data_IF_949331264716
#
_entry.id   IF_949331264716
#
_cell.length_a   1.000
_cell.length_b   1.000
_cell.length_c   1.000
_cell.angle_alpha   90.00
_cell.angle_beta   90.00
_cell.angle_gamma   90.00
#
_symmetry.space_group_name_H-M   'P 1'
#
loop_
_entity.id
_entity.type
_entity.pdbx_description
1 polymer ?
#
# COMPACT_ATOMS: atom_id res chain seq x y z
N UNK A 1 -17.70 62.03 40.13
CA UNK A 1 -17.75 60.98 40.08
C UNK A 1 -16.49 59.41 39.64
N UNK A 2 -16.09 59.05 40.23
CA UNK A 2 -14.81 57.91 39.31
C UNK A 2 -15.73 56.99 38.34
N UNK A 3 -15.08 56.84 37.31
CA UNK A 3 -15.19 55.97 36.07
C UNK A 3 -14.77 54.86 36.80
N UNK A 4 -15.44 53.56 37.14
CA UNK A 4 -15.52 52.42 37.51
C UNK A 4 -14.66 51.59 35.99
N UNK A 5 -13.86 50.98 35.83
CA UNK A 5 -13.25 50.53 34.50
C UNK A 5 -13.39 48.65 35.15
N UNK A 6 -14.32 47.99 34.86
CA UNK A 6 -14.70 46.62 34.69
C UNK A 6 -13.24 46.45 33.80
N UNK A 7 -12.38 45.68 34.26
CA UNK A 7 -11.41 44.70 33.73
C UNK A 7 -11.96 43.40 33.97
N UNK A 8 -12.75 43.05 32.32
CA UNK A 8 -12.84 41.62 32.24
C UNK A 8 -11.43 41.10 31.90
N UNK A 9 -10.82 40.13 32.79
CA UNK A 9 -9.89 39.48 32.55
C UNK A 9 -10.67 38.64 32.11
N UNK A 10 -10.13 38.10 30.39
CA UNK A 10 -10.36 36.81 29.60
C UNK A 10 -9.47 35.92 30.39
N UNK A 11 -9.68 35.21 31.08
CA UNK A 11 -9.08 34.09 30.98
C UNK A 11 -9.14 32.59 30.11
N UNK A 12 -7.84 33.41 29.34
CA UNK A 12 -7.01 32.25 28.41
C UNK A 12 -6.88 30.61 29.65
N UNK A 13 -8.36 29.78 29.41
CA UNK A 13 -8.24 28.86 28.90
C UNK A 13 -7.37 28.17 27.74
N UNK A 14 -6.28 28.23 28.04
CA UNK A 14 -5.53 27.11 26.95
C UNK A 14 -6.17 26.02 26.40
N UNK A 15 -6.97 26.23 25.43
CA UNK A 15 -7.48 24.80 25.10
C UNK A 15 -6.45 23.73 25.09
N UNK A 16 -6.07 22.86 25.70
CA UNK A 16 -4.77 21.92 25.48
C UNK A 16 -5.19 21.50 24.54
N UNK A 17 -4.28 21.55 22.79
CA UNK A 17 -4.82 21.07 22.10
C UNK A 17 -4.09 20.39 21.74
N UNK A 18 -5.05 19.18 21.44
CA UNK A 18 -4.96 17.99 21.49
C UNK A 18 -4.11 17.11 19.89
N UNK A 19 -2.88 16.53 20.40
CA UNK A 19 -1.79 16.30 19.70
C UNK A 19 -1.59 14.87 19.32
N UNK A 20 -2.45 14.53 18.27
CA UNK A 20 -2.25 13.29 17.13
C UNK A 20 -1.08 13.20 16.61
N UNK A 21 -0.87 11.81 16.76
CA UNK A 21 0.43 11.24 15.60
C UNK A 21 0.10 9.66 15.23
N UNK A 22 0.83 9.65 14.49
CA UNK A 22 0.80 8.16 13.79
C UNK A 22 2.24 7.92 14.14
N UNK A 23 2.01 6.60 14.94
CA UNK A 23 3.22 6.19 15.07
C UNK A 23 3.70 4.46 14.54
N UNK A 24 5.03 4.13 13.62
CA UNK A 24 5.45 3.19 13.08
C UNK A 24 5.88 2.37 13.56
N UNK A 25 5.20 1.31 13.70
CA UNK A 25 6.00 -0.18 14.33
C UNK A 25 6.60 -1.09 13.26
N UNK A 26 7.59 -1.76 13.46
CA UNK A 26 8.09 -3.12 12.73
C UNK A 26 7.80 -4.53 13.74
N UNK A 27 7.10 -4.97 12.11
CA UNK A 27 6.83 -6.38 12.40
C UNK A 27 7.86 -7.69 13.25
N UNK A 28 9.43 -6.88 12.69
CA UNK A 28 10.41 -7.47 13.37
C UNK A 28 10.72 -7.60 14.93
N UNK A 29 9.77 -6.46 15.62
CA UNK A 29 9.64 -6.43 17.42
C UNK A 29 7.95 -6.40 17.29
N UNK A 30 7.18 -7.81 17.00
CA UNK A 30 6.00 -7.59 17.24
C UNK A 30 5.32 -7.33 18.87
N UNK A 31 6.89 -7.80 19.85
CA UNK A 31 6.58 -7.59 21.34
C UNK A 31 6.36 -6.01 21.78
N UNK A 32 6.44 -5.65 21.07
CA UNK A 32 6.14 -3.76 21.50
C UNK A 32 4.69 -3.37 21.04
N UNK A 33 3.74 -4.28 20.01
CA UNK A 33 2.33 -4.04 20.18
C UNK A 33 1.84 -4.77 21.54
N UNK A 34 2.40 -6.32 21.73
CA UNK A 34 1.87 -6.60 23.15
C UNK A 34 1.77 -6.32 24.16
N UNK A 35 3.36 -5.42 24.66
CA UNK A 35 3.37 -5.02 25.68
C UNK A 35 3.43 -3.32 25.89
N UNK A 36 2.72 -2.86 24.48
CA UNK A 36 2.31 -1.58 24.42
C UNK A 36 3.52 -0.27 24.30
N UNK A 37 4.40 -0.50 23.97
CA UNK A 37 5.80 0.16 24.06
C UNK A 37 6.55 0.70 23.19
N UNK A 38 7.57 1.74 22.96
CA UNK A 38 8.30 2.10 21.95
C UNK A 38 9.23 2.12 22.15
N UNK A 39 10.76 1.36 21.96
CA UNK A 39 11.86 1.27 22.44
C UNK A 39 13.09 2.10 20.97
N UNK A 40 13.16 3.07 21.42
CA UNK A 40 14.57 4.63 20.65
C UNK A 40 15.54 5.10 21.12
N UNK A 41 15.51 4.68 22.58
CA UNK A 41 16.22 4.97 23.54
C UNK A 41 16.14 6.28 24.32
N UNK A 42 16.89 7.22 24.83
CA UNK A 42 16.42 8.52 25.31
C UNK A 42 15.51 9.53 24.72
N UNK A 43 14.41 9.70 25.58
CA UNK A 43 13.40 11.02 25.31
C UNK A 43 13.30 11.67 24.08
N UNK A 44 14.89 12.43 24.19
CA UNK A 44 15.25 13.12 22.82
C UNK A 44 15.91 12.66 21.62
N UNK A 45 15.18 11.19 21.28
CA UNK A 45 15.45 10.63 20.23
C UNK A 45 14.45 10.89 19.37
N UNK A 46 15.27 11.00 17.82
CA UNK A 46 14.53 11.73 17.22
C UNK A 46 13.52 11.09 16.21
N UNK A 47 13.65 9.32 16.83
CA UNK A 47 12.56 8.38 16.10
C UNK A 47 11.44 9.18 17.18
N UNK A 48 11.51 9.54 18.35
CA UNK A 48 10.09 9.71 19.08
C UNK A 48 9.38 10.63 17.92
N UNK A 49 10.02 11.55 16.97
CA UNK A 49 8.80 12.65 16.39
C UNK A 49 8.66 13.92 17.70
N UNK A 50 8.66 14.09 18.48
CA UNK A 50 8.16 14.94 19.78
C UNK A 50 7.00 14.27 20.11
N UNK A 51 6.62 13.41 20.15
CA UNK A 51 5.87 12.54 20.80
C UNK A 51 6.25 13.38 22.43
N UNK A 52 4.98 13.04 23.62
CA UNK A 52 5.29 13.24 24.83
C UNK A 52 4.06 12.60 25.66
N UNK A 53 4.14 12.93 27.01
CA UNK A 53 3.18 11.93 28.00
C UNK A 53 2.03 12.81 27.31
N UNK A 54 0.71 12.11 27.70
CA UNK A 54 -0.95 12.91 27.20
C UNK A 54 -1.02 13.12 25.79
N UNK A 55 0.14 12.79 24.72
CA UNK A 55 -0.28 12.89 23.13
C UNK A 55 -0.43 11.20 22.76
N UNK A 56 -1.69 11.36 21.88
CA UNK A 56 -2.40 10.55 21.42
C UNK A 56 -1.69 10.01 19.90
N UNK A 57 -1.50 8.60 19.71
CA UNK A 57 -0.55 7.85 18.35
C UNK A 57 -1.83 6.82 18.03
N UNK A 58 -1.69 6.67 16.63
CA UNK A 58 -2.91 6.01 15.99
C UNK A 58 -1.64 4.77 15.66
N UNK A 59 -2.20 3.79 16.20
CA UNK A 59 -0.68 2.73 15.88
C UNK A 59 -0.85 2.11 14.70
N UNK A 60 0.42 2.48 13.26
CA UNK A 60 0.49 1.64 11.96
C UNK A 60 1.13 0.61 12.17
N UNK A 61 0.89 -0.84 12.25
CA UNK A 61 1.85 -2.03 12.18
C UNK A 61 1.10 -2.49 11.06
N UNK A 62 2.10 -3.69 10.19
CA UNK A 62 1.35 -4.09 8.69
C UNK A 62 0.76 -3.56 7.91
N UNK A 63 0.65 -2.36 7.94
CA UNK A 63 0.12 -1.42 6.42
C UNK A 63 -1.48 -1.09 7.36
N UNK A 64 -1.78 -1.27 8.57
CA UNK A 64 -3.17 -0.91 9.26
C UNK A 64 -3.30 -0.33 10.08
N UNK A 65 -3.92 0.56 10.46
CA UNK A 65 -4.16 0.99 11.98
C UNK A 65 -4.58 0.04 13.03
N UNK A 66 -4.02 -0.38 13.85
CA UNK A 66 -4.74 -1.41 14.84
C UNK A 66 -5.02 -0.83 15.85
N UNK A 67 -4.64 0.61 16.46
CA UNK A 67 -5.29 0.62 17.48
C UNK A 67 -4.98 2.58 17.54
N UNK A 68 -5.52 3.13 18.36
CA UNK A 68 -5.55 4.33 19.19
C UNK A 68 -4.64 4.29 20.48
N UNK A 69 -3.38 4.96 21.17
CA UNK A 69 -3.32 4.68 22.25
C UNK A 69 -2.89 6.11 22.79
N UNK A 70 -2.44 5.91 23.80
CA UNK A 70 -1.68 7.55 24.81
C UNK A 70 -0.86 7.06 25.10
N UNK A 71 0.11 7.88 25.15
CA UNK A 71 1.44 8.35 25.12
C UNK A 71 1.48 8.35 27.09
N UNK A 72 1.91 7.42 27.69
CA UNK A 72 1.95 7.35 29.25
C UNK A 72 3.28 8.26 29.70
N UNK A 73 4.60 7.10 29.50
CA UNK A 73 5.36 7.64 30.21
C UNK A 73 6.92 7.59 29.71
N UNK A 74 8.36 8.25 29.50
CA UNK A 74 9.49 8.00 29.24
C UNK A 74 10.17 6.80 30.68
N UNK A 75 10.75 5.57 30.31
CA UNK A 75 11.23 4.82 31.50
C UNK A 75 12.15 4.18 30.46
N UNK A 76 13.08 3.17 31.36
CA UNK A 76 13.67 2.25 30.89
C UNK A 76 13.37 0.93 31.26
N UNK A 77 13.27 0.34 29.89
CA UNK A 77 12.99 -1.58 30.27
C UNK A 77 13.89 -2.28 29.20
N UNK A 78 14.64 -3.05 29.34
CA UNK A 78 15.39 -4.39 28.44
C UNK A 78 14.12 -4.82 27.54
N UNK A 79 14.83 -4.60 26.18
CA UNK A 79 14.47 -4.73 25.13
C UNK A 79 15.09 -5.08 23.89
N UNK A 80 14.37 -5.56 23.20
CA UNK A 80 14.61 -6.58 21.45
C UNK A 80 15.02 -5.80 21.04
N UNK A 81 14.77 -4.63 20.43
CA UNK A 81 14.71 -3.41 19.62
C UNK A 81 16.25 -2.76 19.85
N UNK A 82 16.50 -2.22 20.76
CA UNK A 82 18.29 -2.08 20.80
C UNK A 82 18.49 -2.56 22.13
N UNK A 83 19.41 -3.43 22.38
CA UNK A 83 20.00 -4.16 22.80
C UNK A 83 21.15 -3.56 23.38
N UNK A 84 21.79 -2.00 23.65
CA UNK A 84 22.23 -1.26 23.91
C UNK A 84 21.61 -0.08 24.85
N UNK A 85 20.32 0.36 24.56
CA UNK A 85 19.60 1.36 25.39
C UNK A 85 18.40 1.26 25.41
N UNK A 86 18.43 0.58 26.99
CA UNK A 86 16.49 0.74 27.44
C UNK A 86 15.88 1.40 27.40
N UNK A 87 15.89 2.83 26.94
CA UNK A 87 15.00 3.60 27.15
C UNK A 87 13.94 3.27 25.83
N UNK A 88 12.52 3.36 26.23
CA UNK A 88 11.29 2.98 26.14
C UNK A 88 10.23 4.02 26.18
N UNK A 89 9.26 4.75 25.40
CA UNK A 89 7.86 5.22 26.00
C UNK A 89 6.74 4.42 26.06
N UNK A 90 6.67 3.95 26.93
CA UNK A 90 4.90 3.34 27.05
C UNK A 90 3.76 3.99 26.54
N UNK A 91 2.66 3.07 26.43
CA UNK A 91 1.24 3.15 26.25
C UNK A 91 0.19 2.89 26.78
N UNK A 92 -0.87 3.73 26.77
CA UNK A 92 -1.52 2.85 27.45
C UNK A 92 -2.74 2.83 26.29
N UNK A 93 -3.64 1.62 26.29
CA UNK A 93 -4.32 1.48 24.68
C UNK A 93 -5.89 2.04 25.11
N UNK A 94 -6.26 2.79 24.29
CA UNK A 94 -7.41 3.51 24.23
C UNK A 94 -9.14 3.24 23.76
N UNK A 95 -8.37 2.20 22.46
CA UNK A 95 -9.45 1.89 21.32
C UNK A 95 -8.50 0.99 20.53
N UNK A 96 -9.33 0.22 19.59
CA UNK A 96 -8.32 -0.72 18.57
C UNK A 96 -8.98 -0.78 18.03
N UNK A 97 -8.75 -0.68 16.03
CA UNK A 97 -9.00 -0.37 15.01
C UNK A 97 -9.17 -1.88 14.40
N UNK A 98 -10.62 -2.44 13.94
CA UNK A 98 -10.59 -3.77 12.97
C UNK A 98 -10.34 -3.36 11.66
N UNK A 99 -9.53 -3.73 10.79
CA UNK A 99 -9.16 -3.78 9.50
C UNK A 99 -9.77 -2.23 8.99
N UNK A 100 -8.68 -1.12 8.96
CA UNK A 100 -8.17 0.17 8.87
C UNK A 100 -6.81 0.12 8.05
N UNK A 101 -7.10 0.80 6.46
CA UNK A 101 -6.07 0.32 5.75
C UNK A 101 -4.97 2.04 6.25
N UNK A 102 -3.54 1.77 6.56
CA UNK A 102 -3.06 3.14 6.36
C UNK A 102 -3.30 4.18 4.81
N UNK A 103 -2.91 3.36 4.11
CA UNK A 103 -3.26 4.33 2.50
C UNK A 103 -4.05 4.59 2.01
N UNK A 104 -5.50 4.03 2.69
CA UNK A 104 -6.64 3.93 1.76
C UNK A 104 -7.87 4.85 3.10
N UNK A 105 -7.72 4.52 4.32
CA UNK A 105 -8.92 4.69 4.90
C UNK A 105 -8.19 6.03 5.84
N UNK A 106 -7.05 5.75 6.63
CA UNK A 106 -6.45 6.70 7.40
C UNK A 106 -5.96 7.87 6.80
N UNK A 107 -4.96 7.76 5.31
CA UNK A 107 -4.93 9.20 4.61
C UNK A 107 -5.71 10.12 3.93
N UNK A 108 -7.40 9.62 4.45
CA UNK A 108 -8.47 10.16 4.09
C UNK A 108 -8.98 10.72 4.65
N UNK A 109 -9.34 10.30 6.30
CA UNK A 109 -10.19 10.94 7.17
C UNK A 109 -10.15 12.69 6.76
N UNK A 110 -11.21 12.90 6.47
CA UNK A 110 -11.90 14.23 6.35
C UNK A 110 -11.32 15.42 7.09
N UNK A 111 -10.86 15.12 8.56
CA UNK A 111 -10.55 15.97 9.24
C UNK A 111 -9.33 16.06 9.07
N UNK A 112 -8.27 15.66 8.54
CA UNK A 112 -7.00 15.50 8.55
C UNK A 112 -6.34 16.62 7.46
N UNK A 113 -5.16 17.44 8.15
CA UNK A 113 -4.66 18.10 7.11
C UNK A 113 -3.59 17.60 6.46
N UNK A 114 -3.91 17.20 4.73
CA UNK A 114 -3.06 16.76 3.64
C UNK A 114 -1.82 17.32 3.68
N UNK A 115 -0.88 17.19 4.47
CA UNK A 115 0.60 17.81 4.34
C UNK A 115 1.45 17.06 3.98
N UNK A 116 2.68 17.25 3.69
CA UNK A 116 3.66 16.22 3.32
C UNK A 116 4.41 14.86 4.23
N UNK A 117 3.39 15.19 5.55
CA UNK A 117 3.89 14.71 6.79
C UNK A 117 2.50 13.34 6.40
N UNK A 118 1.44 13.53 5.98
CA UNK A 118 0.40 12.66 5.90
C UNK A 118 0.53 12.01 4.34
N UNK A 119 0.69 12.80 3.13
CA UNK A 119 0.61 12.27 2.37
C UNK A 119 1.72 11.73 1.55
N UNK A 120 3.42 11.52 2.35
CA UNK A 120 4.28 11.33 1.82
C UNK A 120 4.95 10.06 3.15
N UNK A 121 5.18 10.86 4.37
CA UNK A 121 5.87 9.83 5.25
C UNK A 121 5.02 8.76 5.80
N UNK A 122 3.74 8.91 5.78
CA UNK A 122 2.46 7.81 6.46
C UNK A 122 3.23 6.88 6.16
N UNK A 123 3.41 6.44 4.67
CA UNK A 123 4.01 5.13 4.08
C UNK A 123 5.29 4.89 4.37
N UNK A 124 5.88 5.76 3.56
CA UNK A 124 7.86 5.33 3.05
C UNK A 124 8.06 5.70 4.86
N UNK A 125 8.96 4.55 5.01
CA UNK A 125 10.10 4.37 6.19
C UNK A 125 11.45 5.28 6.34
N UNK A 126 10.63 6.34 6.32
CA UNK A 126 11.76 7.75 7.00
C UNK A 126 12.44 7.59 8.34
N UNK A 127 13.91 6.92 8.21
CA UNK A 127 15.22 7.12 8.48
C UNK A 127 15.46 8.00 9.79
N UNK A 128 14.71 7.47 11.44
CA UNK A 128 15.17 8.37 12.48
C UNK A 128 13.74 9.02 12.65
N UNK A 129 12.68 8.60 12.20
CA UNK A 129 11.27 9.25 12.22
C UNK A 129 10.20 8.02 12.63
N UNK A 130 10.22 7.37 13.89
CA UNK A 130 9.36 6.57 14.20
C UNK A 130 7.85 6.69 14.15
N UNK A 131 7.27 8.43 14.70
CA UNK A 131 6.29 9.03 15.11
C UNK A 131 6.20 10.70 14.01
N UNK A 132 5.13 10.05 13.44
CA UNK A 132 4.56 11.51 12.37
C UNK A 132 3.41 12.27 12.81
N UNK A 133 3.80 13.47 13.55
CA UNK A 133 2.68 14.54 13.94
C UNK A 133 1.45 14.73 12.97
N UNK A 134 0.61 14.44 13.39
CA UNK A 134 -1.18 14.58 11.93
C UNK A 134 -1.53 16.10 13.23
N UNK A 135 -1.93 17.15 11.71
CA UNK A 135 -2.79 18.27 11.97
C UNK A 135 -4.60 17.44 11.07
N UNK A 136 -4.70 18.48 12.33
CA UNK A 136 -5.94 18.16 12.20
C UNK A 136 -7.09 19.81 11.90
N UNK A 137 -8.50 19.84 10.96
CA UNK A 137 -8.99 20.71 10.95
C UNK A 137 -9.68 21.14 12.35
N UNK A 138 -10.67 22.57 12.79
CA UNK A 138 -10.54 22.65 13.85
C UNK A 138 -12.25 22.04 14.46
N UNK A 139 -12.91 21.51 13.47
CA UNK A 139 -13.89 20.29 13.73
C UNK A 139 -13.66 19.01 13.72
N UNK A 140 -12.53 18.58 14.06
CA UNK A 140 -12.05 17.25 14.28
C UNK A 140 -12.48 16.75 15.58
N UNK A 141 -13.37 15.79 15.69
CA UNK A 141 -13.83 14.99 17.17
C UNK A 141 -12.46 14.68 17.82
N UNK A 142 -13.47 14.22 19.03
CA UNK A 142 -11.57 13.68 20.28
C UNK A 142 -11.48 12.13 19.32
N UNK A 143 -9.92 12.16 20.40
CA UNK A 143 -9.52 11.06 19.69
C UNK A 143 -9.90 9.92 19.33
N UNK A 144 -11.03 8.91 20.43
CA UNK A 144 -11.89 8.69 20.94
C UNK A 144 -12.61 8.15 20.28
N UNK A 145 -13.03 8.90 19.67
CA UNK A 145 -14.41 9.09 18.59
C UNK A 145 -14.13 8.68 17.04
N UNK A 146 -12.97 9.19 16.83
CA UNK A 146 -12.17 8.67 15.38
C UNK A 146 -12.94 8.02 15.03
N UNK A 147 -13.83 7.29 13.68
CA UNK A 147 -14.02 6.66 13.21
C UNK A 147 -13.33 6.98 11.67
N UNK A 148 -12.81 5.94 11.20
CA UNK A 148 -12.36 5.77 9.78
C UNK A 148 -13.55 5.73 8.25
N UNK A 149 -13.98 4.85 9.05
CA UNK A 149 -14.66 3.99 7.46
C UNK A 149 -15.76 4.53 7.22
N UNK A 150 -16.72 5.81 8.17
CA UNK A 150 -17.48 6.57 7.81
C UNK A 150 -17.76 8.00 6.94
N UNK A 151 -16.01 8.37 7.20
CA UNK A 151 -15.61 9.56 7.41
C UNK A 151 -14.29 9.79 6.50
N UNK A 152 -14.06 9.31 5.13
CA UNK A 152 -13.17 8.93 4.05
C UNK A 152 -13.67 10.15 2.96
N UNK A 153 -12.55 11.18 2.46
CA UNK A 153 -12.73 11.38 1.42
C UNK A 153 -12.57 11.36 0.09
N UNK A 154 -13.26 11.43 -0.88
CA UNK A 154 -12.78 11.22 -2.44
C UNK A 154 -11.63 12.33 -3.00
N UNK A 155 -10.95 11.73 -3.51
CA UNK A 155 -9.65 12.74 -4.31
C UNK A 155 -9.97 12.40 -5.66
N UNK A 156 -10.06 13.58 -6.44
CA UNK A 156 -10.12 13.23 -8.06
C UNK A 156 -9.03 14.25 -8.87
N UNK A 157 -8.58 13.89 -9.66
CA UNK A 157 -8.07 14.71 -10.38
C UNK A 157 -8.98 15.07 -11.83
N UNK A 158 -9.69 16.01 -12.20
CA UNK A 158 -10.32 16.48 -13.32
C UNK A 158 -10.61 17.93 -14.02
N UNK A 159 -10.98 17.98 -15.00
CA UNK A 159 -11.14 19.01 -15.57
C UNK A 159 -11.88 20.39 -14.84
N UNK A 160 -11.41 21.36 -14.92
CA UNK A 160 -12.48 22.33 -14.48
C UNK A 160 -14.04 22.06 -14.05
N UNK A 161 -13.85 21.67 -15.17
CA UNK A 161 -15.65 22.46 -15.79
C UNK A 161 -16.60 21.02 -15.72
N UNK A 162 -16.08 19.95 -15.30
CA UNK A 162 -16.62 18.45 -15.02
C UNK A 162 -17.32 18.66 -13.76
N UNK A 163 -19.00 18.21 -14.07
CA UNK A 163 -19.31 18.03 -12.55
C UNK A 163 -19.17 16.29 -12.29
N UNK A 164 -18.68 16.31 -10.73
CA UNK A 164 -18.35 15.64 -10.03
C UNK A 164 -18.87 14.90 -8.77
N UNK A 165 -20.16 15.24 -8.81
CA UNK A 165 -21.19 15.07 -7.32
C UNK A 165 -20.30 15.57 -5.94
N UNK A 166 -19.35 16.02 -5.71
CA UNK A 166 -18.62 15.86 -4.44
C UNK A 166 -19.29 15.91 -3.24
N UNK A 167 -18.57 15.39 -2.66
CA UNK A 167 -19.09 15.34 -0.52
C UNK A 167 -18.31 16.45 0.12
N UNK A 168 -18.56 17.34 1.18
CA UNK A 168 -17.80 18.29 1.87
C UNK A 168 -16.59 17.39 2.27
N UNK A 169 -15.83 18.74 1.96
CA UNK A 169 -14.59 17.55 2.03
C UNK A 169 -13.49 17.00 1.25
N UNK A 170 -14.21 16.79 -0.10
CA UNK A 170 -13.55 15.93 -1.41
C UNK A 170 -12.60 16.79 -2.13
N UNK A 171 -11.54 16.48 -2.30
CA UNK A 171 -9.96 17.18 -2.85
C UNK A 171 -10.50 17.32 -4.32
N UNK A 172 -9.86 18.07 -5.18
CA UNK A 172 -10.01 18.26 -6.75
C UNK A 172 -8.51 18.35 -6.96
N UNK A 173 -7.62 17.79 -7.74
CA UNK A 173 -6.42 18.21 -8.58
C UNK A 173 -7.26 18.80 -9.69
N UNK A 174 -7.34 20.71 -10.12
CA UNK A 174 -7.76 20.72 -10.94
C UNK A 174 -6.98 20.98 -12.22
N UNK A 175 -7.33 20.48 -13.45
CA UNK A 175 -6.86 20.27 -14.67
C UNK A 175 -7.47 21.60 -15.30
N UNK A 176 -6.39 21.94 -16.64
CA UNK A 176 -7.02 23.22 -17.39
C UNK A 176 -8.01 22.83 -18.29
N UNK A 177 -7.37 21.74 -19.65
CA UNK A 177 -8.40 20.94 -20.49
C UNK A 177 -7.14 19.92 -21.33
N UNK A 178 -8.01 19.50 -21.53
CA UNK A 178 -6.76 18.25 -22.59
C UNK A 178 -5.94 18.41 -23.48
N UNK A 179 -5.76 19.52 -23.89
CA UNK A 179 -5.27 19.70 -24.97
C UNK A 179 -3.71 20.00 -24.25
N UNK A 180 -3.27 21.13 -22.83
CA UNK A 180 -2.25 20.72 -22.15
C UNK A 180 -1.97 20.64 -21.08
N UNK A 181 -3.66 19.70 -19.93
CA UNK A 181 -3.38 18.67 -18.66
C UNK A 181 -2.56 19.47 -17.81
N UNK A 182 -2.49 20.34 -17.66
CA UNK A 182 -1.73 21.12 -16.60
C UNK A 182 -2.87 21.42 -15.38
N UNK A 183 -2.30 20.97 -14.43
CA UNK A 183 -2.44 21.43 -13.04
C UNK A 183 -2.49 22.87 -12.59
N UNK A 184 -3.51 23.54 -12.44
CA UNK A 184 -3.60 24.69 -12.21
C UNK A 184 -4.01 25.30 -10.68
N UNK A 185 -4.42 24.59 -10.37
CA UNK A 185 -5.09 24.41 -8.52
C UNK A 185 -5.27 23.06 -8.04
N UNK A 186 -4.74 23.09 -6.64
CA UNK A 186 -5.70 22.24 -5.58
C UNK A 186 -6.61 22.80 -5.23
N UNK A 187 -7.71 21.77 -4.62
CA UNK A 187 -9.37 22.74 -4.34
C UNK A 187 -9.69 21.79 -3.33
N UNK A 188 -10.53 21.69 -2.54
CA UNK A 188 -11.31 21.37 -1.21
C UNK A 188 -12.74 22.05 -1.41
N UNK A 189 -13.81 20.66 -1.36
CA UNK A 189 -15.02 21.14 -1.68
C UNK A 189 -15.33 21.51 -0.16
N UNK A 190 -15.99 22.85 0.22
CA UNK A 190 -16.41 23.14 0.89
C UNK A 190 -17.94 23.96 1.38
N UNK A 191 -18.42 23.50 2.11
CA UNK A 191 -19.93 24.66 1.73
C UNK A 191 -20.61 24.85 0.80
N UNK A 192 -20.58 23.53 -0.22
CA UNK A 192 -20.72 23.58 -1.61
C UNK A 192 -20.50 23.94 -3.31
N UNK A 193 -18.90 24.84 -2.53
CA UNK A 193 -17.79 25.28 -3.74
C UNK A 193 -16.37 24.56 -3.40
N UNK A 194 -15.85 24.60 -4.48
CA UNK A 194 -14.30 24.58 -4.79
C UNK A 194 -13.63 25.48 -4.48
N UNK A 195 -12.94 25.83 -3.40
CA UNK A 195 -12.20 26.50 -2.52
C UNK A 195 -10.84 25.98 -2.86
N UNK A 196 -9.61 27.31 -2.88
CA UNK A 196 -8.50 26.51 -3.18
C UNK A 196 -7.84 26.15 -1.89
N UNK A 197 -6.68 24.95 -1.50
CA UNK A 197 -6.55 23.84 -0.33
C UNK A 197 -5.01 24.11 0.17
N UNK A 198 -4.70 25.57 0.33
CA UNK A 198 -3.36 25.88 0.61
C UNK A 198 -2.26 24.76 0.64
N UNK A 199 -2.51 23.92 2.08
CA UNK A 199 -1.57 23.15 2.50
C UNK A 199 -1.26 21.85 1.50
N UNK A 200 -1.89 21.58 0.47
CA UNK A 200 -1.62 20.57 -0.86
C UNK A 200 -1.04 21.40 -1.88
N UNK A 201 -1.73 22.74 -1.85
CA UNK A 201 -0.80 23.79 -2.96
C UNK A 201 0.65 24.39 -2.74
N UNK A 202 0.94 24.65 -1.68
CA UNK A 202 2.04 24.85 -1.02
C UNK A 202 3.17 23.54 -0.62
N UNK A 203 2.64 22.34 -1.17
CA UNK A 203 3.30 21.25 -0.89
C UNK A 203 3.78 21.29 -2.55
N UNK A 204 2.77 21.29 -3.13
CA UNK A 204 3.03 21.03 -4.82
C UNK A 204 4.35 22.63 -5.58
N UNK A 205 3.99 23.56 -4.88
CA UNK A 205 4.80 24.97 -5.16
C UNK A 205 6.15 24.23 -5.07
N UNK A 206 6.29 23.96 -3.63
CA UNK A 206 7.73 23.23 -3.02
C UNK A 206 7.97 22.19 -3.71
N UNK A 207 7.11 21.13 -3.90
CA UNK A 207 8.38 20.16 -4.97
C UNK A 207 8.60 20.45 -5.93
N UNK A 208 7.93 21.54 -6.79
CA UNK A 208 8.25 21.61 -8.47
C UNK A 208 8.64 23.54 -8.75
N UNK A 209 9.46 24.00 -7.65
CA UNK A 209 10.02 25.24 -7.65
C UNK A 209 11.00 25.40 -8.76
N UNK A 210 12.05 23.83 -8.85
CA UNK A 210 13.21 23.95 -9.53
C UNK A 210 12.89 23.00 -10.49
N UNK A 211 12.12 22.68 -10.79
CA UNK A 211 12.09 22.13 -12.00
C UNK A 211 10.96 22.45 -13.46
N UNK A 212 10.17 22.81 -12.45
CA UNK A 212 8.72 23.77 -13.23
C UNK A 212 7.70 23.07 -13.27
N UNK A 213 6.74 23.47 -13.60
CA UNK A 213 4.84 22.42 -13.55
C UNK A 213 5.15 22.20 -14.84
N UNK A 214 5.34 20.67 -14.72
CA UNK A 214 5.07 19.75 -16.06
C UNK A 214 3.51 20.08 -16.09
N UNK A 215 3.10 19.10 -17.24
CA UNK A 215 1.88 18.90 -17.35
C UNK A 215 2.11 17.18 -17.44
N UNK A 216 0.71 16.65 -17.67
CA UNK A 216 0.43 15.07 -17.59
C UNK A 216 1.32 14.60 -18.67
N UNK A 217 1.34 15.14 -19.66
CA UNK A 217 1.93 14.81 -20.99
C UNK A 217 3.74 14.80 -20.83
N UNK A 218 3.77 15.84 -20.38
CA UNK A 218 5.43 16.27 -20.22
C UNK A 218 6.19 15.00 -19.08
N UNK A 219 5.16 14.61 -18.12
CA UNK A 219 5.60 13.73 -17.04
C UNK A 219 5.39 12.23 -17.28
N UNK A 220 4.70 12.20 -18.36
CA UNK A 220 4.62 11.09 -19.01
C UNK A 220 5.46 10.39 -19.94
N UNK A 221 6.04 10.92 -21.01
CA UNK A 221 7.25 11.28 -21.77
C UNK A 221 7.99 11.30 -20.98
N UNK A 222 9.05 12.07 -19.93
CA UNK A 222 9.81 11.99 -18.68
C UNK A 222 9.46 10.53 -18.05
N UNK A 223 8.28 10.17 -17.70
CA UNK A 223 8.14 8.76 -17.17
C UNK A 223 8.89 7.98 -17.94
N UNK A 224 8.56 7.68 -19.45
CA UNK A 224 9.36 7.07 -20.62
C UNK A 224 11.12 7.08 -20.55
N UNK A 225 11.06 8.38 -20.96
CA UNK A 225 12.88 8.52 -20.52
C UNK A 225 13.76 7.91 -19.58
N UNK A 226 12.96 7.98 -17.85
CA UNK A 226 13.48 7.76 -16.79
C UNK A 226 13.01 6.09 -16.48
N UNK A 227 12.46 5.08 -17.47
CA UNK A 227 12.30 3.73 -17.58
C UNK A 227 11.26 3.98 -16.16
N UNK A 228 10.50 4.78 -15.79
CA UNK A 228 9.73 4.62 -14.57
C UNK A 228 8.12 4.08 -14.70
N UNK A 229 7.97 3.05 -14.87
CA UNK A 229 7.23 1.84 -15.41
C UNK A 229 5.52 2.01 -14.57
N UNK A 230 5.85 2.62 -13.22
CA UNK A 230 4.83 2.90 -12.53
C UNK A 230 4.01 3.79 -12.85
N UNK A 231 5.13 4.99 -12.67
CA UNK A 231 4.24 6.24 -13.03
C UNK A 231 4.19 6.66 -14.39
N UNK A 232 4.64 6.20 -15.10
CA UNK A 232 4.06 5.84 -16.66
C UNK A 232 3.22 5.11 -16.77
N UNK A 233 2.51 4.15 -15.86
CA UNK A 233 1.01 3.24 -16.00
C UNK A 233 0.59 4.48 -15.68
N UNK A 234 0.87 5.00 -14.18
CA UNK A 234 -0.64 5.87 -13.94
C UNK A 234 -0.72 6.99 -14.31
N UNK A 235 0.23 7.78 -15.22
CA UNK A 235 -0.22 8.48 -15.96
C UNK A 235 -0.81 8.09 -17.60
N UNK A 236 -0.79 7.28 -18.03
CA UNK A 236 -1.33 6.83 -18.90
C UNK A 236 -2.76 6.58 -18.68
N UNK A 237 -3.43 5.77 -17.76
CA UNK A 237 -5.00 5.61 -17.04
C UNK A 237 -5.37 7.21 -16.68
N UNK A 238 -4.48 7.93 -16.35
CA UNK A 238 -5.11 9.48 -16.11
C UNK A 238 -5.57 10.60 -17.23
N UNK A 239 -4.51 9.97 -18.34
CA UNK A 239 -4.93 10.23 -19.68
C UNK A 239 -6.24 9.80 -20.26
N UNK A 240 -6.50 8.61 -20.17
CA UNK A 240 -7.12 7.70 -20.70
C UNK A 240 -8.45 8.33 -19.96
N UNK A 241 -8.58 7.82 -18.61
CA UNK A 241 -9.74 8.64 -18.13
C UNK A 241 -10.21 10.22 -18.13
N UNK A 242 -8.96 10.92 -17.94
CA UNK A 242 -9.13 12.28 -18.33
C UNK A 242 -10.21 12.58 -19.77
N UNK A 243 -9.60 12.12 -20.84
CA UNK A 243 -10.53 11.91 -22.23
C UNK A 243 -11.62 11.73 -22.47
N UNK A 244 -11.85 10.25 -21.43
CA UNK A 244 -12.87 9.30 -21.81
C UNK A 244 -14.20 10.19 -20.49
N UNK A 245 -13.96 10.55 -19.54
CA UNK A 245 -14.79 10.89 -18.26
C UNK A 245 -14.82 12.28 -17.88
N UNK A 246 -13.91 13.25 -18.48
CA UNK A 246 -13.08 14.17 -17.89
C UNK A 246 -12.44 14.41 -16.19
N UNK A 247 -12.68 13.47 -15.62
CA UNK A 247 -11.89 12.92 -14.39
C UNK A 247 -11.36 11.67 -14.19
N UNK A 248 -10.58 11.74 -13.32
CA UNK A 248 -9.84 10.06 -12.63
C UNK A 248 -10.37 10.61 -11.19
N UNK A 249 -10.51 9.36 -10.63
CA UNK A 249 -11.33 9.17 -9.26
C UNK A 249 -10.09 8.39 -8.21
N UNK A 250 -9.23 9.21 -7.69
CA UNK A 250 -8.17 8.96 -6.92
C UNK A 250 -8.34 7.51 -6.12
N UNK A 251 -7.82 6.47 -5.82
CA UNK A 251 -7.79 5.10 -5.08
C UNK A 251 -7.18 5.19 -4.05
N UNK A 252 -5.58 5.55 -4.35
CA UNK A 252 -4.44 5.64 -2.91
C UNK A 252 -3.79 7.10 -3.45
N UNK A 253 -3.54 8.27 -2.04
CA UNK A 253 -3.44 9.23 -2.13
C UNK A 253 -1.85 9.30 -2.28
N UNK A 254 -1.15 8.55 -1.54
CA UNK A 254 -0.18 8.59 -1.79
C UNK A 254 0.45 8.55 -3.47
N UNK A 255 0.00 7.11 -4.21
CA UNK A 255 -0.21 6.89 -5.64
C UNK A 255 -0.26 8.24 -6.17
N UNK A 256 -0.98 9.32 -5.94
CA UNK A 256 -1.02 10.81 -6.43
C UNK A 256 -0.22 11.16 -6.46
N UNK A 257 0.31 11.57 -5.33
CA UNK A 257 1.82 12.57 -4.72
C UNK A 257 2.88 12.15 -5.42
N UNK A 258 3.00 10.97 -5.20
CA UNK A 258 4.63 10.38 -6.17
C UNK A 258 4.61 10.05 -7.72
N UNK A 259 3.33 10.03 -7.98
CA UNK A 259 3.32 9.81 -9.64
C UNK A 259 2.68 11.25 -10.86
N UNK A 260 1.57 12.14 -9.42
CA UNK A 260 1.65 13.92 -10.19
C UNK A 260 2.17 14.27 -9.73
N UNK A 261 2.24 15.17 -8.15
CA UNK A 261 2.37 16.19 -7.54
C UNK A 261 4.01 15.89 -7.55
N UNK A 262 5.00 15.35 -7.34
CA UNK A 262 6.03 15.37 -6.69
C UNK A 262 6.58 15.56 -8.74
N UNK A 263 6.39 15.82 -9.44
CA UNK A 263 6.61 16.03 -10.76
C UNK A 263 7.74 14.99 -10.93
N UNK A 264 9.01 15.27 -11.93
CA UNK A 264 9.59 14.48 -12.22
C UNK A 264 11.12 14.19 -11.44
N UNK A 265 11.20 12.62 -10.94
CA UNK A 265 12.19 12.44 -10.04
C UNK A 265 13.85 11.92 -10.38
N UNK A 266 14.03 13.53 -10.58
CA UNK A 266 15.99 13.39 -11.04
C UNK A 266 16.74 12.71 -9.85
N UNK A 267 16.78 11.28 -10.38
CA UNK A 267 17.86 10.81 -9.73
C UNK A 267 19.34 11.51 -9.78
N UNK A 268 20.06 11.78 -8.45
CA UNK A 268 21.95 11.70 -9.22
C UNK A 268 22.05 10.89 -10.43
N UNK A 269 22.97 11.46 -10.78
CA UNK A 269 22.95 10.54 -12.59
C UNK A 269 24.04 9.28 -12.17
N UNK A 270 23.67 8.12 -12.51
CA UNK A 270 24.58 7.13 -12.29
C UNK A 270 23.33 6.60 -13.75
N UNK A 271 24.55 6.60 -15.39
CA UNK A 271 23.52 6.01 -16.24
C UNK A 271 23.57 4.39 -16.43
N UNK A 272 22.72 3.97 -16.93
CA UNK A 272 22.63 2.50 -17.95
C UNK A 272 21.23 2.52 -18.94
N UNK A 273 22.08 2.11 -20.47
CA UNK A 273 20.87 2.16 -21.50
C UNK A 273 19.70 1.06 -21.03
N UNK A 274 19.09 0.27 -22.01
CA UNK A 274 18.51 0.39 -22.85
C UNK A 274 17.55 0.17 -23.64
N UNK A 275 16.80 -0.29 -24.64
CA UNK A 275 15.27 0.14 -25.21
C UNK A 275 14.13 -0.43 -25.86
N UNK A 276 12.62 -0.70 -25.60
CA UNK A 276 11.90 -0.88 -26.40
C UNK A 276 11.60 -2.65 -27.05
N UNK A 277 10.34 -2.84 -26.94
CA UNK A 277 9.51 -1.79 -27.95
C UNK A 277 7.88 -3.28 -27.23
N UNK A 278 6.70 -2.94 -26.89
CA UNK A 278 5.56 -2.18 -27.76
C UNK A 278 5.14 -2.97 -28.96
N UNK A 279 3.81 -4.07 -29.19
CA UNK A 279 3.02 -3.46 -28.42
C UNK A 279 1.97 -4.97 -28.02
N UNK A 280 0.64 -5.58 -27.16
CA UNK A 280 -0.67 -5.17 -27.55
C UNK A 280 -1.50 -5.27 -26.83
N UNK A 281 -2.48 -5.59 -26.60
CA UNK A 281 -3.91 -5.38 -25.92
C UNK A 281 -4.43 -6.96 -25.63
N UNK A 282 -5.64 -7.53 -24.75
CA UNK A 282 -6.98 -6.98 -24.74
C UNK A 282 -7.84 -6.66 -23.62
N UNK A 283 -9.26 -6.88 -23.57
CA UNK A 283 -9.78 -6.43 -22.64
C UNK A 283 -10.33 -7.43 -21.22
N UNK A 284 -10.48 -7.55 -20.13
CA UNK A 284 -11.80 -7.57 -18.89
C UNK A 284 -11.84 -6.87 -17.80
N UNK A 285 -12.44 -5.94 -18.32
CA UNK A 285 -12.74 -5.14 -16.21
C UNK A 285 -11.45 -4.80 -15.51
N UNK A 286 -10.96 -3.77 -15.70
CA UNK A 286 -9.74 -2.97 -14.39
C UNK A 286 -9.49 -2.69 -13.14
N UNK A 287 -10.93 -2.21 -13.04
CA UNK A 287 -10.88 -1.72 -11.59
C UNK A 287 -10.40 -2.52 -10.10
N UNK A 288 -11.15 -3.46 -10.44
CA UNK A 288 -10.49 -5.18 -9.20
C UNK A 288 -9.50 -4.73 -9.42
N UNK A 289 -8.17 -5.21 -10.68
CA UNK A 289 -7.28 -5.58 -11.04
C UNK A 289 -6.01 -5.03 -10.63
N UNK A 290 -6.48 -4.07 -10.29
CA UNK A 290 -5.03 -2.83 -9.74
C UNK A 290 -4.70 -2.93 -7.96
N UNK A 291 -5.34 -3.33 -7.42
CA UNK A 291 -4.92 -3.84 -5.86
C UNK A 291 -4.61 -5.63 -5.95
N UNK A 292 -5.67 -6.09 -6.55
CA UNK A 292 -5.49 -7.74 -5.95
C UNK A 292 -3.35 -7.86 -7.10
N UNK A 293 -3.21 -7.65 -8.23
CA UNK A 293 -2.35 -7.31 -8.98
C UNK A 293 -0.65 -7.18 -8.40
N UNK A 294 -0.95 -5.87 -6.91
CA UNK A 294 0.51 -5.98 -5.79
C UNK A 294 0.60 -6.84 -5.31
N UNK A 295 -0.90 -7.52 -4.55
CA UNK A 295 -1.23 -8.56 -3.59
C UNK A 295 -0.36 -9.87 -4.05
N UNK A 296 -0.70 -10.61 -5.23
CA UNK A 296 -0.28 -11.70 -5.93
C UNK A 296 1.36 -11.56 -6.42
N UNK A 297 1.40 -10.03 -6.87
CA UNK A 297 3.14 -10.16 -6.58
C UNK A 297 3.97 -10.48 -5.80
N UNK A 298 3.65 -10.03 -4.38
CA UNK A 298 4.15 -10.12 -3.29
C UNK A 298 4.34 -11.17 -2.79
N UNK A 299 3.08 -12.35 -3.12
CA UNK A 299 2.97 -13.91 -2.66
C UNK A 299 3.82 -14.76 -3.88
N UNK A 300 3.71 -13.69 -5.14
CA UNK A 300 5.18 -14.87 -6.03
C UNK A 300 6.38 -14.43 -5.71
N UNK A 301 6.82 -13.53 -5.14
CA UNK A 301 8.37 -13.06 -4.04
C UNK A 301 8.70 -13.99 -3.28
N UNK A 302 7.13 -13.77 -2.38
CA UNK A 302 7.50 -15.18 -1.11
C UNK A 302 7.58 -16.74 -1.79
N UNK A 303 6.73 -16.72 -2.39
CA UNK A 303 6.67 -18.46 -3.51
C UNK A 303 8.60 -18.40 -3.67
N UNK A 304 8.83 -17.38 -4.23
CA UNK A 304 10.55 -17.67 -4.58
C UNK A 304 11.48 -17.64 -3.73
N UNK A 305 10.99 -16.85 -2.26
CA UNK A 305 11.67 -17.34 -1.59
C UNK A 305 11.65 -18.11 -0.15
N UNK A 306 10.61 -18.90 -0.46
CA UNK A 306 10.32 -20.17 0.60
C UNK A 306 8.61 -20.63 -0.91
N UNK A 307 9.54 -22.28 -1.18
CA UNK A 307 8.95 -22.64 -2.21
C UNK A 307 7.43 -23.36 -2.11
N UNK A 308 7.01 -23.22 -0.46
CA UNK A 308 5.82 -24.05 0.01
C UNK A 308 5.19 -22.81 0.56
N UNK A 309 4.32 -22.79 -0.11
CA UNK A 309 3.06 -21.79 0.18
C UNK A 309 1.60 -22.48 -0.06
N UNK A 310 0.40 -21.78 1.64
CA UNK A 310 -0.43 -23.02 1.42
C UNK A 310 -1.23 -21.66 1.34
N UNK A 311 -2.35 -21.54 1.02
CA UNK A 311 -3.25 -20.64 1.19
C UNK A 311 -4.39 -21.19 1.85
N UNK A 312 -4.77 -20.68 3.08
CA UNK A 312 -5.86 -21.44 3.76
C UNK A 312 -7.23 -20.28 3.83
N UNK A 313 -7.86 -20.83 4.80
CA UNK A 313 -9.64 -19.37 4.71
C UNK A 313 -10.85 -20.06 4.28
N UNK A 314 -12.00 -19.94 4.93
CA UNK A 314 -13.13 -20.30 4.39
C UNK A 314 -13.39 -20.80 3.14
N UNK A 315 -14.52 -21.53 2.67
CA UNK A 315 -14.54 -22.29 1.56
C UNK A 315 -15.25 -20.57 0.22
N UNK A 316 -14.77 -20.32 -0.79
CA UNK A 316 -15.59 -19.38 -1.58
C UNK A 316 -14.56 -18.51 -1.37
N UNK A 317 -13.87 -18.42 -0.78
CA UNK A 317 -12.92 -17.07 -0.76
C UNK A 317 -11.44 -16.96 -2.10
N UNK A 318 -12.09 -17.65 -3.05
CA UNK A 318 -10.92 -17.31 -4.24
C UNK A 318 -9.38 -18.04 -4.36
N UNK A 319 -9.42 -19.14 -3.15
CA UNK A 319 -8.39 -19.58 -3.01
C UNK A 319 -7.27 -20.34 -4.33
N UNK A 320 -8.09 -20.70 -5.17
CA UNK A 320 -7.90 -21.38 -6.35
C UNK A 320 -7.41 -20.48 -7.49
N UNK A 321 -8.33 -19.51 -7.42
CA UNK A 321 -7.88 -18.00 -8.63
C UNK A 321 -6.63 -17.62 -8.02
N UNK A 322 -6.76 -17.26 -6.50
CA UNK A 322 -5.30 -16.77 -6.28
C UNK A 322 -4.05 -17.38 -6.52
N UNK A 323 -4.12 -18.83 -6.40
CA UNK A 323 -3.35 -19.68 -6.63
C UNK A 323 -2.68 -19.35 -8.51
N UNK A 324 -3.53 -19.61 -9.16
CA UNK A 324 -3.67 -19.34 -10.92
C UNK A 324 -2.93 -17.87 -10.96
N UNK A 325 -2.99 -16.58 -10.17
CA UNK A 325 -2.49 -15.05 -10.10
C UNK A 325 -1.74 -15.68 -9.32
N UNK A 326 -1.02 -16.07 -8.54
CA UNK A 326 0.37 -15.72 -8.06
C UNK A 326 1.42 -16.46 -9.05
N UNK A 327 0.73 -17.79 -9.79
CA UNK A 327 1.89 -18.62 -10.78
C UNK A 327 1.85 -17.48 -11.78
N UNK A 328 0.75 -17.10 -12.44
CA UNK A 328 1.29 -15.76 -13.15
C UNK A 328 1.93 -14.54 -12.97
N UNK A 329 1.99 -14.23 -11.73
CA UNK A 329 2.94 -12.98 -11.32
C UNK A 329 4.31 -14.08 -11.03
N UNK A 330 4.38 -15.40 -11.21
CA UNK A 330 5.90 -15.85 -10.33
C UNK A 330 6.41 -15.76 -12.17
N UNK A 331 5.92 -17.10 -13.10
CA UNK A 331 6.07 -17.06 -14.61
C UNK A 331 6.37 -15.80 -15.20
N UNK A 332 5.67 -14.90 -15.00
CA UNK A 332 6.52 -13.22 -15.82
C UNK A 332 7.35 -12.64 -14.86
N UNK A 333 7.42 -12.80 -13.64
CA UNK A 333 8.85 -12.10 -13.07
C UNK A 333 9.70 -13.17 -13.09
N UNK A 334 9.88 -14.54 -12.99
CA UNK A 334 11.04 -15.42 -12.92
C UNK A 334 11.57 -16.18 -13.91
N UNK A 335 10.56 -16.77 -14.92
CA UNK A 335 10.99 -17.45 -15.94
C UNK A 335 10.53 -16.71 -17.39
N UNK A 336 9.81 -16.41 -17.65
CA UNK A 336 9.20 -15.25 -19.00
C UNK A 336 8.51 -14.50 -18.89
N UNK A 337 8.69 -13.26 -19.71
CA UNK A 337 7.94 -11.82 -19.20
C UNK A 337 6.47 -11.74 -20.09
N UNK A 338 6.68 -12.99 -21.01
CA UNK A 338 5.34 -12.94 -21.36
C UNK A 338 4.28 -14.34 -20.58
N UNK A 339 4.60 -14.98 -19.34
CA UNK A 339 4.40 -16.10 -18.58
C UNK A 339 2.56 -16.06 -18.11
N UNK A 340 2.00 -17.30 -17.93
CA UNK A 340 0.67 -17.77 -17.49
C UNK A 340 0.82 -18.76 -16.86
N UNK A 341 -0.19 -18.98 -15.51
CA UNK A 341 -0.56 -20.33 -15.27
C UNK A 341 -0.61 -21.08 -16.84
N UNK A 342 -1.45 -20.80 -17.82
CA UNK A 342 -1.70 -21.69 -18.81
C UNK A 342 -0.62 -22.25 -19.78
N UNK A 343 0.27 -21.13 -19.86
CA UNK A 343 1.25 -21.64 -20.55
C UNK A 343 1.89 -22.62 -19.80
N UNK A 344 2.55 -22.32 -18.51
CA UNK A 344 2.92 -23.08 -17.85
C UNK A 344 2.62 -24.64 -17.79
N UNK A 345 1.42 -24.47 -17.19
CA UNK A 345 0.48 -25.55 -17.34
C UNK A 345 0.53 -26.61 -18.64
N UNK A 346 0.33 -26.06 -20.00
CA UNK A 346 0.08 -26.97 -21.04
C UNK A 346 2.37 -27.22 -21.32
N UNK A 347 3.02 -26.51 -20.89
CA UNK A 347 4.10 -26.91 -21.18
C UNK A 347 4.67 -27.83 -19.82
N UNK A 348 3.62 -28.33 -19.29
CA UNK A 348 3.97 -29.31 -17.92
C UNK A 348 4.75 -28.77 -16.59
N UNK A 349 5.35 -27.45 -16.42
CA UNK A 349 5.76 -27.18 -15.50
C UNK A 349 4.95 -27.00 -14.37
N UNK A 350 3.87 -26.96 -14.45
CA UNK A 350 2.82 -27.04 -13.72
C UNK A 350 1.53 -28.00 -13.66
N UNK A 351 1.74 -28.85 -12.65
CA UNK A 351 0.64 -30.08 -12.56
C UNK A 351 -0.53 -29.40 -11.55
N UNK A 352 -1.45 -28.93 -11.22
CA UNK A 352 -3.22 -29.35 -10.35
C UNK A 352 -3.40 -30.43 -9.62
N UNK A 353 -3.61 -30.63 -8.46
CA UNK A 353 -3.97 -31.78 -7.85
C UNK A 353 -5.28 -31.45 -7.12
N UNK A 354 -5.98 -32.35 -6.75
CA UNK A 354 -6.98 -32.25 -5.53
C UNK A 354 -6.68 -33.78 -4.53
N UNK A 355 -6.34 -33.01 -2.98
CA UNK A 355 -6.47 -34.50 -2.18
C UNK A 355 -7.84 -34.60 -1.79
N UNK A 356 -8.12 -36.01 -1.78
CA UNK A 356 -8.78 -36.52 -1.23
C UNK A 356 -9.36 -37.12 -0.08
N UNK A 357 -9.70 -38.21 0.98
CA UNK A 357 -9.43 -38.93 2.06
C UNK A 357 -8.56 -40.41 1.67
N UNK A 358 -9.23 -40.60 0.46
CA UNK A 358 -8.64 -41.79 -0.43
C UNK A 358 -7.23 -42.03 -0.68
N UNK A 359 -6.68 -40.68 -1.20
CA UNK A 359 -5.31 -39.91 -1.63
C UNK A 359 -4.04 -40.65 -1.22
N UNK A 360 -3.46 -41.56 -1.43
CA UNK A 360 -2.32 -42.31 -1.39
C UNK A 360 -0.90 -41.96 -1.54
N UNK A 361 0.01 -42.67 -0.68
CA UNK A 361 1.52 -41.94 -1.28
C UNK A 361 1.50 -42.78 -2.63
N UNK A 362 1.19 -44.37 -2.76
CA UNK A 362 0.98 -44.49 -3.76
C UNK A 362 0.69 -44.43 -5.40
N UNK A 363 -0.36 -42.87 -5.02
CA UNK A 363 -0.21 -41.95 -6.49
C UNK A 363 0.67 -40.64 -5.94
N UNK A 364 0.73 -40.41 -4.94
CA UNK A 364 2.02 -38.57 -5.08
C UNK A 364 2.98 -39.57 -5.24
N UNK A 365 3.88 -39.86 -4.65
CA UNK A 365 5.01 -40.60 -4.33
C UNK A 365 5.39 -41.76 -5.54
N UNK A 366 5.34 -42.45 -5.03
CA UNK A 366 5.75 -44.56 -5.83
C UNK A 366 4.42 -45.25 -5.21
N UNK A 367 4.44 -46.29 -6.31
CA UNK A 367 3.15 -47.55 -6.19
C UNK A 367 3.85 -48.71 -6.95
N UNK A 368 3.41 -49.73 -5.94
CA UNK A 368 3.33 -50.86 -6.84
C UNK A 368 2.40 -51.11 -7.57
N UNK A 369 2.18 -51.21 -8.77
CA UNK A 369 1.06 -51.31 -9.60
C UNK A 369 0.66 -52.71 -10.75
N UNK A 370 -0.50 -53.32 -10.95
CA UNK A 370 -0.61 -54.47 -11.58
C UNK A 370 -0.43 -53.90 -13.07
N UNK A 371 0.96 -54.49 -13.52
CA UNK A 371 0.24 -54.07 -15.90
C UNK A 371 0.92 -55.42 -15.92
N UNK A 372 -0.24 -55.68 -17.15
CA UNK A 372 -0.28 -56.94 -18.04
C UNK A 372 1.38 -56.64 -19.21
N UNK A 373 1.60 -58.34 -18.91
CA UNK A 373 2.91 -58.33 -19.72
C UNK A 373 2.83 -59.41 -20.80
N UNK A 374 3.35 -58.18 -22.16
CA UNK A 374 2.73 -58.51 -23.70
C UNK A 374 2.98 -60.22 -24.03
N UNK A 375 3.00 -61.39 -23.18
CA UNK A 375 2.96 -62.27 -23.39
C UNK A 375 1.56 -62.79 -23.93
N UNK A 376 1.53 -64.03 -24.45
CA UNK A 376 0.18 -64.65 -24.67
C UNK A 376 -0.52 -65.35 -24.23
N UNK A 377 0.12 -65.36 -22.83
CA UNK A 377 -0.54 -65.58 -21.74
C UNK A 377 -1.37 -64.66 -20.68
N UNK A 378 -1.02 -63.25 -21.05
CA UNK A 378 -1.68 -62.20 -20.59
C UNK A 378 -1.12 -62.27 -18.56
N UNK A 379 -0.67 -62.55 -18.53
CA UNK A 379 0.20 -62.52 -17.35
C UNK A 379 0.53 -61.21 -16.67
N UNK A 380 -0.19 -61.17 -14.87
CA UNK A 380 -0.18 -59.66 -14.31
C UNK A 380 1.18 -59.87 -13.95
N UNK A 381 1.99 -58.76 -13.89
CA UNK A 381 3.24 -58.38 -12.96
C UNK A 381 3.15 -57.38 -12.67
N UNK A 382 3.10 -56.95 -11.14
CA UNK A 382 3.77 -56.28 -10.29
C UNK A 382 4.57 -55.03 -10.56
N UNK A 383 4.80 -54.05 -11.52
CA UNK A 383 5.98 -52.60 -11.08
C UNK A 383 6.04 -51.64 -10.73
N UNK A 384 6.95 -51.10 -10.08
CA UNK A 384 7.26 -49.89 -8.98
C UNK A 384 6.91 -48.81 -10.02
N UNK A 385 5.89 -48.08 -9.89
CA UNK A 385 5.47 -46.67 -10.56
C UNK A 385 5.92 -45.50 -9.76
N UNK A 386 6.23 -44.75 -10.25
CA UNK A 386 6.01 -42.96 -9.98
C UNK A 386 5.09 -42.36 -9.63
N UNK A 387 4.56 -42.12 -8.67
CA UNK A 387 3.39 -40.95 -8.55
C UNK A 387 3.64 -39.58 -9.07
N UNK A 388 2.73 -38.95 -9.26
CA UNK A 388 2.84 -37.64 -9.89
C UNK A 388 3.86 -36.65 -9.33
N UNK A 389 3.48 -36.69 -8.09
CA UNK A 389 5.02 -35.43 -7.42
C UNK A 389 6.62 -35.75 -7.70
N UNK A 390 6.88 -37.25 -8.10
CA UNK A 390 8.04 -37.95 -7.90
C UNK A 390 8.18 -37.64 -9.57
N UNK A 391 6.73 -37.54 -10.39
CA UNK A 391 7.35 -37.92 -11.87
C UNK A 391 7.41 -36.16 -12.65
N UNK A 392 6.92 -35.30 -11.26
CA UNK A 392 7.00 -33.80 -11.79
C UNK A 392 8.43 -33.50 -11.35
N UNK A 393 8.85 -33.94 -10.19
CA UNK A 393 10.46 -33.68 -9.41
C UNK A 393 11.61 -34.00 -10.87
N UNK A 394 11.48 -35.44 -11.22
CA UNK A 394 12.36 -36.04 -12.25
C UNK A 394 12.30 -35.11 -13.88
N UNK A 395 10.65 -34.50 -13.89
CA UNK A 395 11.23 -33.88 -15.14
C UNK A 395 11.58 -32.56 -14.89
N UNK A 396 11.18 -31.51 -13.87
CA UNK A 396 12.12 -30.62 -13.44
C UNK A 396 13.72 -30.72 -13.43
N UNK A 397 13.90 -31.86 -12.71
CA UNK A 397 15.63 -32.29 -12.79
C UNK A 397 16.13 -32.27 -14.44
N UNK A 398 15.35 -32.79 -15.32
CA UNK A 398 15.75 -32.66 -16.91
C UNK A 398 15.98 -31.16 -17.31
N UNK A 399 15.26 -30.24 -17.14
CA UNK A 399 15.27 -28.90 -17.54
C UNK A 399 16.25 -28.24 -17.00
N UNK A 400 16.94 -28.75 -15.87
CA UNK A 400 17.88 -28.15 -15.60
C UNK A 400 20.06 -28.29 -16.35
N UNK A 401 19.73 -29.55 -16.90
CA UNK A 401 21.00 -29.83 -17.41
C UNK A 401 20.50 -29.73 -19.34
#
# INVERSE_FOLDING_TARGET
MKKMVVMIEKCNMEVEQMRLFLGKFSNNYPEQIEKRYYAAGDENSSWYGGVKPGDYVFVSYEGKIIGLWKAKEYTKMKNTVNPKDDGVLLFDEIKTYEDVSVSNDFTRYKHFVHDLNLVNKVTESVKGLGFIPIKTTENCPNPEDIDFKSNGINIYIALKDVDLNPKEGDIRVAINNLEQMKIIAIEKFINGEFVIYDELNDLYEERNKEDGKFTIKELNDYALEDNATKKRKFLITLIEELEKNGFMKVSNAIRLYDNLLVGRKRSATTKADDSKTVISEETESDEEIAEDSEQYMSYASLLNFNPNLILYGPPGTGKTYATQKIIDHFEKKYFRGNGSYKLAEAENRVKTITFHQSYSYEEFIEGIRPVLNDDEAGNIVYKLENGLFKEHCINAEKELI
#
